data_IF_148165675150
#
_entry.id   IF_148165675150
#
_cell.length_a   1.000
_cell.length_b   1.000
_cell.length_c   1.000
_cell.angle_alpha   90.00
_cell.angle_beta   90.00
_cell.angle_gamma   90.00
#
_symmetry.space_group_name_H-M   'P 1'
#
loop_
_entity.id
_entity.type
_entity.pdbx_description
1 polymer ?
#
# COMPACT_ATOMS: atom_id res chain seq x y z
N UNK A 1 4.49 60.20 -2.76
CA UNK A 1 3.56 59.85 -3.93
C UNK A 1 2.81 59.04 -3.59
N UNK A 2 1.64 59.40 -4.23
CA UNK A 2 0.44 58.48 -4.06
C UNK A 2 0.97 57.16 -4.69
N UNK A 3 0.75 56.24 -4.34
CA UNK A 3 0.96 54.56 -4.72
C UNK A 3 -0.49 54.64 -5.58
N UNK A 4 -0.30 54.52 -6.84
CA UNK A 4 -1.72 54.54 -7.82
C UNK A 4 -1.32 52.66 -7.79
N UNK A 5 -2.60 52.08 -7.17
CA UNK A 5 -2.41 50.38 -7.71
C UNK A 5 -3.69 50.82 -9.17
N UNK A 6 -2.79 50.31 -10.22
CA UNK A 6 -3.51 50.24 -11.34
C UNK A 6 -4.23 49.57 -11.81
N UNK A 7 -4.13 48.15 -10.83
CA UNK A 7 -4.82 47.15 -10.81
C UNK A 7 -6.16 47.07 -10.01
N UNK A 8 -6.43 47.93 -8.87
CA UNK A 8 -7.01 48.38 -7.83
C UNK A 8 -7.38 49.72 -7.57
N UNK A 9 -7.95 50.29 -8.50
CA UNK A 9 -7.78 51.76 -8.44
C UNK A 9 -9.06 52.18 -7.27
N UNK A 10 -9.57 51.61 -6.95
CA UNK A 10 -10.96 51.78 -5.84
C UNK A 10 -10.12 51.22 -4.50
N UNK A 11 -9.20 50.76 -4.34
CA UNK A 11 -8.56 50.33 -3.00
C UNK A 11 -9.73 49.32 -2.40
N UNK A 12 -10.74 48.41 -3.52
CA UNK A 12 -11.27 47.72 -3.07
C UNK A 12 -10.76 46.35 -2.09
N UNK A 13 -11.35 45.56 -1.16
CA UNK A 13 -10.97 44.98 -0.03
C UNK A 13 -10.82 43.25 -0.95
N UNK A 14 -10.36 42.43 -0.42
CA UNK A 14 -10.52 40.85 -1.33
C UNK A 14 -12.27 41.10 -1.81
N UNK A 15 -12.94 40.92 -0.40
CA UNK A 15 -13.97 40.79 -0.11
C UNK A 15 -15.25 41.23 -1.27
N UNK A 16 -14.79 42.45 -1.06
CA UNK A 16 -15.74 43.56 -1.94
C UNK A 16 -15.71 43.44 -3.56
N UNK A 17 -14.40 43.02 -3.87
CA UNK A 17 -14.13 42.02 -5.00
C UNK A 17 -14.71 41.02 -5.94
N UNK A 18 -15.38 40.10 -4.41
CA UNK A 18 -15.97 39.07 -4.85
C UNK A 18 -17.20 39.03 -4.68
N UNK A 19 -18.16 39.92 -4.18
CA UNK A 19 -19.51 39.98 -3.01
C UNK A 19 -20.41 39.87 -4.64
N UNK A 20 -20.44 41.12 -5.70
CA UNK A 20 -21.35 41.62 -6.82
C UNK A 20 -21.43 39.88 -7.79
N UNK A 21 -20.35 38.97 -7.76
CA UNK A 21 -20.35 37.79 -8.45
C UNK A 21 -21.04 36.52 -7.90
N UNK A 22 -21.16 36.60 -6.90
CA UNK A 22 -21.44 35.68 -5.73
C UNK A 22 -22.81 34.90 -6.77
N UNK A 23 -23.56 33.88 -7.16
CA UNK A 23 -24.27 33.05 -7.50
C UNK A 23 -24.54 31.97 -6.43
N UNK A 24 -26.16 32.21 -5.55
CA UNK A 24 -26.38 31.00 -4.79
C UNK A 24 -27.19 30.44 -4.60
N UNK A 25 -27.29 29.08 -4.80
CA UNK A 25 -28.48 28.36 -5.31
C UNK A 25 -28.33 27.59 -4.00
N UNK A 26 -30.11 27.91 -3.49
CA UNK A 26 -30.15 27.16 -2.45
C UNK A 26 -30.95 25.77 -2.90
N UNK A 27 -30.55 24.82 -2.87
CA UNK A 27 -30.97 23.24 -3.10
C UNK A 27 -31.62 22.40 -1.80
N UNK A 28 -32.74 22.42 -2.18
CA UNK A 28 -34.14 21.79 -0.72
C UNK A 28 -34.02 20.37 -1.15
N UNK A 29 -33.00 19.52 -0.51
CA UNK A 29 -32.93 17.89 0.18
C UNK A 29 -34.36 17.44 0.64
N UNK A 30 -35.40 16.47 -0.15
CA UNK A 30 -36.17 15.76 0.66
C UNK A 30 -36.24 15.04 1.67
N UNK A 31 -34.85 15.12 2.56
CA UNK A 31 -34.32 14.21 3.68
C UNK A 31 -34.40 15.31 4.82
N UNK A 32 -34.31 14.93 6.27
CA UNK A 32 -34.14 15.45 7.56
C UNK A 32 -32.45 16.51 8.33
N UNK A 33 -32.03 16.27 6.91
CA UNK A 33 -30.77 17.55 7.05
C UNK A 33 -31.40 18.44 5.96
N UNK A 34 -31.15 19.39 6.52
CA UNK A 34 -32.12 20.90 6.20
C UNK A 34 -31.32 21.19 4.81
N UNK A 35 -31.77 22.06 3.98
CA UNK A 35 -31.50 22.50 2.41
C UNK A 35 -29.79 23.05 2.24
N UNK A 36 -29.01 22.86 1.44
CA UNK A 36 -27.94 23.29 2.08
C UNK A 36 -27.67 24.52 0.95
N UNK A 37 -27.32 25.64 0.72
CA UNK A 37 -26.70 26.23 -0.13
C UNK A 37 -25.66 26.72 -0.56
N UNK A 38 -25.40 26.33 -1.73
CA UNK A 38 -24.44 25.99 -2.97
C UNK A 38 -24.35 27.69 -3.49
N UNK A 39 -22.64 27.88 -2.67
CA UNK A 39 -22.62 28.95 -3.67
C UNK A 39 -21.67 29.25 -4.49
N UNK A 40 -21.42 29.95 -5.94
CA UNK A 40 -20.39 29.78 -6.88
C UNK A 40 -19.73 31.06 -7.10
N UNK A 41 -18.14 31.14 -7.27
CA UNK A 41 -17.86 32.39 -7.36
C UNK A 41 -17.64 32.26 -8.65
N UNK A 42 -17.36 33.06 -9.73
CA UNK A 42 -16.91 33.23 -10.86
C UNK A 42 -16.35 34.51 -11.03
N UNK A 43 -14.43 34.99 -11.18
CA UNK A 43 -14.01 36.19 -11.22
C UNK A 43 -12.49 36.03 -11.76
N UNK A 44 -11.89 36.74 -13.32
CA UNK A 44 -11.13 36.78 -13.75
C UNK A 44 -10.10 37.81 -13.06
N UNK A 45 -8.91 37.38 -12.13
CA UNK A 45 -8.29 38.54 -11.85
C UNK A 45 -6.97 38.75 -12.74
N UNK A 46 -6.38 39.73 -13.00
CA UNK A 46 -5.40 40.00 -13.97
C UNK A 46 -4.09 40.37 -12.83
N UNK A 47 -3.25 39.88 -12.67
CA UNK A 47 -2.04 39.90 -11.74
C UNK A 47 -1.18 40.78 -12.66
N UNK A 48 -0.36 41.98 -12.27
CA UNK A 48 0.89 42.61 -13.19
C UNK A 48 2.03 42.93 -12.38
N UNK A 49 3.26 42.17 -12.06
CA UNK A 49 4.37 42.63 -11.23
C UNK A 49 5.53 42.44 -11.99
N UNK A 50 6.79 42.88 -11.76
CA UNK A 50 7.97 42.76 -12.37
C UNK A 50 8.22 41.23 -12.75
N UNK A 51 8.93 41.37 -13.63
CA UNK A 51 9.05 40.13 -13.81
C UNK A 51 10.43 39.41 -12.94
N UNK A 52 11.28 40.47 -12.45
CA UNK A 52 12.08 39.44 -11.30
C UNK A 52 11.34 39.19 -9.68
N UNK A 53 10.62 39.34 -9.80
CA UNK A 53 9.98 38.68 -8.63
C UNK A 53 8.46 37.81 -8.89
N UNK A 54 8.57 37.66 -10.70
CA UNK A 54 7.65 36.54 -10.89
C UNK A 54 7.22 34.75 -9.21
N UNK A 55 8.30 34.13 -9.31
CA UNK A 55 8.24 33.44 -9.08
C UNK A 55 7.63 33.36 -7.48
N UNK A 56 8.18 34.44 -6.82
CA UNK A 56 7.67 34.68 -5.28
C UNK A 56 6.47 35.38 -5.01
N UNK A 57 6.18 35.89 -6.66
CA UNK A 57 4.27 36.55 -6.56
C UNK A 57 3.44 35.23 -6.96
N UNK A 58 3.70 34.40 -7.67
CA UNK A 58 3.07 33.40 -7.81
C UNK A 58 2.78 32.22 -7.14
N UNK A 59 4.19 31.95 -6.36
CA UNK A 59 3.87 31.21 -4.99
C UNK A 59 3.07 32.00 -4.05
N UNK A 60 2.59 33.40 -3.91
CA UNK A 60 2.12 33.94 -2.71
C UNK A 60 0.54 33.82 -3.71
N UNK A 61 0.52 34.17 -4.65
CA UNK A 61 -1.34 34.10 -4.91
C UNK A 61 -1.88 33.19 -5.59
N UNK A 62 -0.58 32.23 -5.99
CA UNK A 62 -1.30 30.54 -6.50
C UNK A 62 -0.95 29.79 -5.31
N UNK A 63 -1.20 28.38 -5.35
CA UNK A 63 -0.97 27.43 -4.85
C UNK A 63 0.28 26.99 -5.60
N UNK A 64 1.31 25.99 -4.39
CA UNK A 64 2.32 25.90 -5.46
C UNK A 64 2.39 24.96 -6.76
N UNK A 65 1.58 24.23 -6.87
CA UNK A 65 1.16 22.92 -8.17
C UNK A 65 0.93 23.85 -9.56
N UNK A 66 0.28 24.93 -9.42
CA UNK A 66 0.36 26.16 -10.53
C UNK A 66 1.42 26.54 -10.62
N UNK A 67 1.83 27.41 -9.71
CA UNK A 67 3.09 27.86 -9.63
C UNK A 67 4.47 27.31 -10.50
N UNK A 68 4.27 25.56 -9.90
CA UNK A 68 5.47 25.06 -10.69
C UNK A 68 4.81 24.85 -12.17
N UNK A 69 3.62 24.32 -12.76
CA UNK A 69 2.91 24.41 -13.91
C UNK A 69 3.30 25.68 -14.31
N UNK A 70 3.43 26.65 -14.16
CA UNK A 70 3.71 28.29 -14.77
C UNK A 70 5.52 28.24 -15.03
N UNK A 71 6.15 27.78 -13.69
CA UNK A 71 7.50 27.66 -14.18
C UNK A 71 7.95 26.64 -15.14
N UNK A 72 7.66 25.46 -15.31
CA UNK A 72 7.83 24.67 -16.37
C UNK A 72 7.20 25.04 -17.55
N UNK A 73 6.30 25.96 -18.09
CA UNK A 73 5.76 26.78 -19.23
C UNK A 73 6.78 27.36 -19.62
N UNK A 74 7.75 28.13 -19.22
CA UNK A 74 8.59 29.23 -19.70
C UNK A 74 10.39 29.04 -19.53
N UNK A 75 10.40 27.68 -19.96
CA UNK A 75 11.37 26.81 -20.37
C UNK A 75 12.14 27.55 -21.04
N UNK A 76 13.72 27.90 -21.28
CA UNK A 76 14.44 26.99 -20.87
C UNK A 76 14.56 27.30 -18.79
N UNK A 77 14.56 26.80 -18.08
CA UNK A 77 14.65 26.78 -16.36
C UNK A 77 16.24 26.77 -16.30
N UNK A 78 16.90 27.53 -15.70
CA UNK A 78 18.22 27.20 -14.84
C UNK A 78 17.86 26.34 -13.14
N UNK A 79 19.54 25.97 -13.08
CA UNK A 79 19.30 24.98 -11.64
C UNK A 79 19.32 26.04 -10.66
N UNK A 80 19.56 27.03 -10.71
CA UNK A 80 19.50 28.08 -9.79
C UNK A 80 17.69 28.76 -9.68
N UNK A 81 17.40 29.20 -10.88
CA UNK A 81 16.16 29.40 -10.61
C UNK A 81 15.23 28.43 -9.83
N UNK A 82 15.42 26.93 -10.91
CA UNK A 82 14.95 25.56 -9.65
C UNK A 82 14.66 25.47 -8.08
N UNK A 83 15.98 25.78 -7.98
CA UNK A 83 16.47 25.96 -6.56
C UNK A 83 15.69 26.75 -5.99
N UNK A 84 15.72 28.60 -6.29
CA UNK A 84 15.45 28.92 -5.15
C UNK A 84 13.62 29.11 -5.39
N UNK A 85 13.15 28.31 -6.48
CA UNK A 85 11.80 28.38 -6.40
C UNK A 85 11.49 27.16 -5.16
N UNK A 86 12.21 25.98 -5.06
CA UNK A 86 12.11 25.37 -4.45
C UNK A 86 12.01 25.60 -2.69
N UNK A 87 13.17 26.65 -2.74
CA UNK A 87 13.53 26.78 -1.04
C UNK A 87 12.01 28.19 -0.50
N UNK A 88 11.52 28.81 -1.86
CA UNK A 88 10.70 29.42 -1.95
C UNK A 88 9.57 29.13 -1.06
N UNK A 89 9.20 27.90 -2.08
CA UNK A 89 8.05 26.91 -1.79
C UNK A 89 8.02 25.81 -0.53
N UNK A 90 9.23 25.68 0.02
CA UNK A 90 9.74 25.23 1.32
C UNK A 90 9.39 26.12 2.52
N UNK A 91 10.12 27.37 2.41
CA UNK A 91 9.81 27.86 3.60
C UNK A 91 8.73 29.03 4.07
N UNK A 92 7.54 29.01 3.05
CA UNK A 92 6.07 29.33 2.69
C UNK A 92 5.21 28.35 3.14
N UNK A 93 5.72 26.62 2.72
CA UNK A 93 4.70 26.02 3.12
C UNK A 93 5.29 24.59 3.99
N UNK A 94 6.54 24.81 4.78
CA UNK A 94 6.99 23.93 5.91
C UNK A 94 7.54 22.84 5.09
N UNK A 95 7.79 22.51 3.98
CA UNK A 95 7.94 21.43 3.44
C UNK A 95 9.63 20.97 4.04
N UNK A 96 10.03 19.61 4.20
CA UNK A 96 11.15 19.39 4.78
C UNK A 96 11.90 19.39 5.71
N UNK A 97 10.93 19.99 7.25
CA UNK A 97 10.98 20.12 8.08
C UNK A 97 11.38 19.05 8.72
N UNK A 98 12.13 18.49 9.34
CA UNK A 98 11.75 17.40 10.92
C UNK A 98 11.36 18.28 12.20
N UNK A 99 10.32 17.63 12.78
CA UNK A 99 10.04 18.26 13.67
C UNK A 99 9.91 16.80 14.83
N UNK A 100 10.42 16.96 15.88
CA UNK A 100 10.39 15.48 16.91
C UNK A 100 10.26 14.07 16.16
N UNK A 101 11.12 14.08 14.77
CA UNK A 101 11.24 12.75 13.96
C UNK A 101 9.98 12.50 13.52
N UNK A 102 9.22 13.13 13.10
CA UNK A 102 7.99 12.91 12.52
C UNK A 102 8.75 14.39 11.42
N UNK A 103 8.96 13.88 9.79
CA UNK A 103 8.84 14.42 8.30
C UNK A 103 7.63 15.20 8.63
N UNK A 104 8.13 16.86 8.19
CA UNK A 104 7.25 17.93 8.15
C UNK A 104 5.92 17.63 6.94
N UNK A 105 5.72 19.08 6.60
CA UNK A 105 4.77 18.88 5.24
C UNK A 105 5.45 17.70 4.30
N UNK A 106 4.98 17.44 2.93
CA UNK A 106 5.71 17.27 1.99
C UNK A 106 5.58 17.98 0.77
N UNK A 107 5.86 18.01 -0.24
CA UNK A 107 4.96 18.13 -1.70
C UNK A 107 3.74 17.57 -2.67
N UNK A 108 2.93 17.83 -2.84
CA UNK A 108 1.71 17.33 -3.16
C UNK A 108 2.09 16.43 -4.40
N UNK A 109 1.46 15.30 -4.60
CA UNK A 109 1.64 14.61 -5.66
C UNK A 109 1.79 15.26 -7.59
N UNK A 110 0.84 16.16 -7.67
CA UNK A 110 0.77 17.01 -8.64
C UNK A 110 1.67 18.22 -8.88
N UNK A 111 2.50 18.58 -7.38
CA UNK A 111 3.72 18.93 -7.55
C UNK A 111 4.80 18.26 -8.14
N UNK A 112 4.65 17.43 -7.25
CA UNK A 112 5.62 16.59 -7.80
C UNK A 112 6.18 15.99 -9.29
N UNK A 113 4.75 15.63 -10.08
CA UNK A 113 4.63 15.63 -11.48
C UNK A 113 4.86 16.12 -12.27
N UNK A 114 4.99 17.57 -12.05
CA UNK A 114 5.55 18.90 -12.38
C UNK A 114 7.05 19.11 -12.53
N UNK A 115 7.27 18.90 -11.52
CA UNK A 115 9.03 19.35 -10.76
C UNK A 115 9.64 18.38 -11.20
N UNK A 116 9.42 16.96 -11.42
CA UNK A 116 10.58 15.87 -11.76
C UNK A 116 10.63 15.75 -13.15
N UNK A 117 9.83 16.42 -13.70
CA UNK A 117 10.12 16.97 -15.64
C UNK A 117 11.34 17.76 -15.32
N UNK A 118 11.25 18.57 -14.50
CA UNK A 118 11.64 19.87 -14.52
C UNK A 118 13.51 19.61 -13.83
N UNK A 119 13.52 19.29 -13.04
CA UNK A 119 14.55 18.30 -12.48
C UNK A 119 15.66 17.44 -13.91
N UNK A 120 14.74 17.19 -14.67
CA UNK A 120 15.43 15.92 -15.53
C UNK A 120 15.81 17.18 -16.77
N UNK A 121 15.54 18.23 -16.83
CA UNK A 121 15.37 19.23 -17.86
C UNK A 121 16.87 20.22 -17.26
N UNK A 122 16.86 20.11 -16.17
CA UNK A 122 18.03 20.82 -15.68
C UNK A 122 19.33 20.10 -15.30
N UNK A 123 18.69 18.63 -15.45
CA UNK A 123 20.14 17.84 -15.38
C UNK A 123 20.92 17.92 -13.84
N UNK A 124 20.30 18.68 -13.17
CA UNK A 124 21.17 19.02 -12.05
C UNK A 124 20.88 17.45 -10.20
N UNK A 125 22.37 16.86 -10.45
CA UNK A 125 21.96 15.49 -9.58
C UNK A 125 21.87 15.94 -8.02
N UNK A 126 22.53 16.87 -8.02
CA UNK A 126 22.16 17.29 -6.15
C UNK A 126 21.46 18.03 -5.82
N UNK A 127 20.40 18.86 -7.01
CA UNK A 127 18.84 19.20 -6.59
C UNK A 127 18.08 17.93 -6.88
N UNK A 128 18.15 16.84 -7.62
CA UNK A 128 17.19 15.92 -7.36
C UNK A 128 17.67 14.83 -6.66
N UNK A 129 18.56 14.65 -6.19
CA UNK A 129 18.47 14.04 -4.71
C UNK A 129 18.42 14.85 -3.70
N UNK A 130 18.08 16.19 -3.39
CA UNK A 130 17.83 17.15 -2.32
C UNK A 130 16.42 16.96 -2.50
N UNK A 131 15.69 16.96 -3.73
CA UNK A 131 13.99 16.71 -3.25
C UNK A 131 13.81 15.57 -3.72
N UNK A 132 14.11 14.42 -4.08
CA UNK A 132 13.78 12.94 -3.59
C UNK A 132 13.67 12.64 -2.51
N UNK A 133 14.80 13.47 -1.63
CA UNK A 133 14.99 12.99 0.24
C UNK A 133 14.30 13.66 1.06
N UNK A 134 14.17 15.10 0.66
CA UNK A 134 13.27 15.83 1.80
C UNK A 134 12.28 16.43 1.27
N UNK A 135 11.69 16.62 0.00
CA UNK A 135 10.40 17.13 -0.31
C UNK A 135 9.27 16.06 -0.52
N UNK A 136 10.18 15.30 -2.05
CA UNK A 136 8.86 14.24 -2.47
C UNK A 136 8.52 13.50 -1.24
N UNK A 137 7.07 13.43 -1.44
CA UNK A 137 6.35 12.23 -0.16
C UNK A 137 7.14 11.27 -0.82
N UNK A 138 6.63 9.60 0.73
CA UNK A 138 6.72 8.34 0.54
C UNK A 138 5.39 7.94 -0.34
N UNK A 139 5.39 7.35 -1.28
CA UNK A 139 4.25 7.12 -2.48
C UNK A 139 3.61 5.89 -2.34
N UNK A 140 3.46 4.75 -1.29
CA UNK A 140 3.36 3.68 -1.11
C UNK A 140 1.71 4.02 -1.29
N UNK A 141 0.73 3.26 -1.48
CA UNK A 141 -0.54 3.85 -1.15
C UNK A 141 -1.17 5.41 -1.17
N UNK A 142 -0.27 6.08 -1.77
CA UNK A 142 -1.13 7.27 -2.00
C UNK A 142 -1.89 7.92 -3.16
N UNK A 143 -2.57 8.36 -2.98
CA UNK A 143 -3.74 8.21 -4.12
C UNK A 143 -3.19 8.94 -5.39
N UNK A 144 -2.97 8.77 -6.26
CA UNK A 144 -2.68 9.13 -7.60
C UNK A 144 -1.30 8.90 -8.18
N UNK A 145 -0.78 8.25 -7.06
CA UNK A 145 0.88 7.93 -7.27
C UNK A 145 1.24 7.68 -8.60
N UNK A 146 0.27 6.37 -9.37
CA UNK A 146 0.77 6.03 -10.03
C UNK A 146 1.01 7.07 -11.38
N UNK A 147 0.63 8.04 -11.39
CA UNK A 147 0.71 9.33 -12.26
C UNK A 147 2.35 9.82 -12.66
N UNK A 148 3.02 9.34 -11.31
CA UNK A 148 4.47 9.75 -10.76
C UNK A 148 4.90 8.40 -11.75
N UNK A 149 4.96 7.63 -12.09
CA UNK A 149 5.59 6.76 -12.62
C UNK A 149 6.62 7.11 -13.97
N UNK A 150 6.20 7.76 -14.80
CA UNK A 150 6.89 8.50 -15.98
C UNK A 150 7.83 9.33 -15.75
N UNK A 151 7.88 10.05 -14.63
CA UNK A 151 8.78 11.34 -13.64
C UNK A 151 9.58 10.45 -13.40
N UNK A 152 9.37 9.61 -12.71
CA UNK A 152 10.49 8.53 -11.95
C UNK A 152 10.93 7.64 -12.61
N UNK A 153 10.67 6.66 -13.92
CA UNK A 153 11.24 6.12 -15.68
C UNK A 153 12.53 7.48 -16.00
N UNK A 154 12.17 8.52 -16.04
CA UNK A 154 13.22 9.61 -16.71
C UNK A 154 14.17 10.28 -15.50
N UNK A 155 13.41 10.11 -14.16
CA UNK A 155 14.83 10.67 -13.26
C UNK A 155 16.59 9.06 -13.34
N UNK A 156 15.73 8.16 -13.15
CA UNK A 156 16.58 7.04 -12.99
C UNK A 156 17.44 6.67 -14.63
N UNK A 157 16.78 6.79 -15.78
CA UNK A 157 17.71 7.36 -16.79
C UNK A 157 18.02 8.17 -17.36
N UNK A 158 18.04 9.53 -16.43
CA UNK A 158 18.97 10.49 -16.38
C UNK A 158 19.86 11.02 -16.04
N UNK A 159 19.60 10.53 -14.40
CA UNK A 159 21.05 10.55 -13.43
C UNK A 159 21.68 8.87 -13.56
N UNK A 160 22.90 9.19 -12.83
CA UNK A 160 23.42 8.33 -12.12
C UNK A 160 22.75 7.23 -10.68
N UNK A 161 22.59 6.11 -10.81
CA UNK A 161 21.63 5.46 -10.18
C UNK A 161 22.58 5.64 -9.07
N UNK A 162 23.83 5.75 -8.39
CA UNK A 162 24.82 6.60 -7.29
C UNK A 162 24.35 7.95 -6.16
N UNK A 163 23.90 8.79 -7.50
CA UNK A 163 23.73 10.20 -7.23
C UNK A 163 22.09 9.66 -6.59
N UNK A 164 21.11 9.21 -7.10
CA UNK A 164 19.68 9.14 -6.61
C UNK A 164 19.39 7.82 -6.09
N UNK A 165 19.54 6.63 -6.52
CA UNK A 165 19.54 5.51 -6.36
C UNK A 165 18.69 5.19 -4.91
N UNK A 166 19.01 5.40 -3.94
CA UNK A 166 18.74 5.04 -2.63
C UNK A 166 17.50 6.18 -2.01
N UNK A 167 17.86 7.30 -2.60
CA UNK A 167 16.42 8.35 -2.39
C UNK A 167 15.15 7.65 -3.44
N UNK A 168 15.41 7.43 -4.38
CA UNK A 168 14.24 6.58 -5.33
C UNK A 168 14.10 5.27 -4.60
N UNK A 169 14.67 4.91 -3.87
CA UNK A 169 14.16 3.51 -3.66
C UNK A 169 13.43 3.80 -2.08
N UNK A 170 13.67 5.05 -1.47
CA UNK A 170 13.04 4.96 0.10
C UNK A 170 11.62 5.69 -0.71
N UNK A 171 11.46 6.59 -1.50
CA UNK A 171 10.59 6.99 -1.98
C UNK A 171 9.65 6.30 -2.39
N UNK A 172 9.56 4.92 -3.07
CA UNK A 172 9.25 4.58 -3.95
C UNK A 172 9.14 3.00 -3.38
N UNK A 173 9.55 2.65 -2.40
CA UNK A 173 10.04 1.38 -1.33
C UNK A 173 9.05 1.70 -0.39
N UNK A 174 8.62 3.05 0.24
CA UNK A 174 8.22 3.11 1.86
C UNK A 174 6.22 3.91 1.61
N UNK A 175 5.43 3.03 2.35
CA UNK A 175 4.28 3.11 2.48
C UNK A 175 4.20 3.58 3.95
N UNK A 176 3.27 4.49 3.78
CA UNK A 176 3.30 5.31 4.86
C UNK A 176 1.91 4.33 5.99
N UNK A 177 2.08 3.99 7.34
CA UNK A 177 1.61 3.35 8.08
C UNK A 177 -0.23 3.56 7.94
N UNK A 178 -0.84 2.44 8.31
CA UNK A 178 -1.95 2.44 7.99
C UNK A 178 -3.26 3.47 8.66
N UNK A 179 -3.69 4.41 8.82
CA UNK A 179 -4.15 5.21 9.89
C UNK A 179 -5.45 5.38 8.85
N UNK A 180 -5.32 5.46 7.42
CA UNK A 180 -6.57 5.84 6.76
C UNK A 180 -6.79 4.63 6.04
N UNK A 181 -7.90 4.08 6.00
CA UNK A 181 -8.62 2.91 5.02
C UNK A 181 -9.57 4.21 3.70
N UNK A 182 -8.62 4.66 3.33
CA UNK A 182 -8.94 5.57 2.21
C UNK A 182 -9.83 4.54 1.15
N UNK A 183 -10.96 4.40 0.34
CA UNK A 183 -11.64 3.77 0.11
C UNK A 183 -11.17 3.82 -1.36
N UNK A 184 -10.17 4.56 -2.02
CA UNK A 184 -9.35 4.00 -2.96
C UNK A 184 -7.83 4.52 -2.79
N UNK A 185 -7.11 3.83 -2.39
CA UNK A 185 -5.74 3.92 -2.34
C UNK A 185 -4.98 3.82 -3.18
N UNK A 186 -3.64 4.32 -3.84
CA UNK A 186 -2.94 4.16 -5.29
C UNK A 186 -2.23 2.92 -4.66
N UNK A 187 -1.41 3.11 -5.57
CA UNK A 187 -0.88 1.84 -6.21
C UNK A 187 0.42 1.73 -4.79
N UNK A 188 0.51 -0.03 -4.33
CA UNK A 188 1.38 -0.30 -2.96
C UNK A 188 3.03 0.47 -3.55
N UNK A 189 3.67 0.09 -2.52
CA UNK A 189 5.17 0.21 -2.92
C UNK A 189 5.93 -1.06 -3.78
N UNK A 190 5.25 -2.07 -3.54
CA UNK A 190 5.58 -2.83 -4.42
C UNK A 190 5.35 -2.96 -6.17
N UNK A 191 3.83 -2.50 -6.28
CA UNK A 191 3.95 -1.89 -7.58
C UNK A 191 4.28 -0.98 -8.02
N UNK A 192 5.00 -0.08 -7.28
CA UNK A 192 5.49 1.17 -7.91
C UNK A 192 7.02 0.79 -8.17
N UNK A 193 7.50 -0.17 -7.31
CA UNK A 193 8.84 0.13 -7.88
C UNK A 193 8.57 -1.15 -9.11
N UNK A 194 8.37 -2.31 -9.24
CA UNK A 194 7.66 -2.78 -10.46
C UNK A 194 7.25 -2.10 -11.77
N UNK A 195 6.32 -0.98 -11.65
CA UNK A 195 5.99 -0.39 -12.69
C UNK A 195 7.09 0.30 -13.41
N UNK A 196 7.82 1.34 -12.31
CA UNK A 196 8.96 2.01 -12.55
C UNK A 196 9.66 0.73 -12.97
N UNK A 197 10.36 -0.28 -12.53
CA UNK A 197 11.24 -0.95 -13.31
C UNK A 197 11.23 -1.66 -14.61
N UNK A 198 9.64 -1.85 -14.70
CA UNK A 198 9.40 -1.91 -16.03
C UNK A 198 9.64 -1.17 -17.58
N UNK A 199 9.75 -0.08 -16.81
CA UNK A 199 10.30 1.14 -18.24
C UNK A 199 11.40 1.40 -18.30
N UNK A 200 12.58 0.93 -17.69
CA UNK A 200 13.66 1.19 -17.99
C UNK A 200 14.27 0.10 -18.75
N UNK A 201 15.86 0.35 -19.14
CA UNK A 201 16.43 -1.11 -19.63
C UNK A 201 17.29 -1.77 -18.88
N UNK A 202 17.35 -3.00 -19.32
CA UNK A 202 18.80 -3.67 -18.51
C UNK A 202 19.82 -2.87 -17.93
N UNK A 203 19.81 -2.75 -16.34
CA UNK A 203 21.48 -2.24 -15.80
C UNK A 203 20.93 -2.22 -14.41
N UNK A 204 21.65 -1.02 -13.82
CA UNK A 204 21.99 -0.78 -11.99
C UNK A 204 20.25 -0.40 -11.98
N UNK A 205 20.05 0.02 -12.12
CA UNK A 205 18.47 0.86 -11.45
C UNK A 205 17.31 0.01 -11.79
N UNK A 206 17.25 -0.67 -12.79
CA UNK A 206 16.33 -1.64 -12.76
C UNK A 206 16.53 -3.31 -12.28
N UNK A 207 17.67 -2.99 -11.76
CA UNK A 207 18.00 -4.53 -10.91
C UNK A 207 17.66 -3.82 -9.31
N UNK A 208 18.55 -3.01 -9.01
CA UNK A 208 17.93 -2.09 -8.16
C UNK A 208 16.55 -2.02 -7.14
N UNK A 209 15.87 -1.80 -8.25
CA UNK A 209 14.20 -1.33 -8.01
C UNK A 209 13.87 -3.16 -7.96
N UNK A 210 13.99 -3.81 -8.93
CA UNK A 210 13.30 -5.47 -8.75
C UNK A 210 13.82 -6.13 -7.71
N UNK A 211 15.18 -5.91 -7.07
CA UNK A 211 15.30 -6.27 -5.89
C UNK A 211 14.63 -5.96 -4.70
N UNK A 212 15.10 -4.70 -4.76
CA UNK A 212 13.85 -3.83 -3.53
C UNK A 212 12.26 -4.42 -3.71
N UNK A 213 11.63 -4.42 -4.56
CA UNK A 213 10.32 -4.96 -4.58
C UNK A 213 10.30 -6.59 -4.10
N UNK A 214 11.31 -7.23 -4.60
CA UNK A 214 11.34 -8.34 -3.53
C UNK A 214 11.75 -8.95 -2.70
N UNK A 215 12.60 -7.59 -2.24
CA UNK A 215 12.69 -8.06 -0.52
C UNK A 215 11.46 -7.44 0.29
N UNK A 216 10.38 -6.72 -0.28
CA UNK A 216 8.96 -5.85 0.37
C UNK A 216 7.90 -6.91 0.10
N UNK A 217 8.03 -7.94 -1.00
CA UNK A 217 6.85 -8.69 -1.59
C UNK A 217 6.79 -9.68 -0.07
N UNK A 218 5.02 -9.84 0.06
CA UNK A 218 4.65 -10.37 0.89
C UNK A 218 3.50 -10.82 -0.01
N UNK A 219 3.87 -12.09 -0.73
CA UNK A 219 2.62 -12.66 -1.65
C UNK A 219 1.26 -13.28 -0.87
N UNK A 220 0.88 -12.33 0.16
CA UNK A 220 -0.18 -12.48 0.58
C UNK A 220 -1.14 -11.68 -0.03
N UNK A 221 -1.01 -11.14 -1.17
CA UNK A 221 -1.76 -10.38 -2.26
C UNK A 221 -2.34 -11.07 -4.13
N UNK A 222 -3.07 -11.19 -4.33
CA UNK A 222 -2.65 -11.57 -5.57
C UNK A 222 -2.25 -10.28 -6.88
N UNK A 223 -2.66 -9.37 -6.44
CA UNK A 223 -2.26 -7.65 -7.19
C UNK A 223 -0.82 -7.66 -7.09
N UNK A 224 0.05 -7.74 -6.23
CA UNK A 224 1.06 -7.83 -6.15
C UNK A 224 2.07 -8.81 -7.02
N UNK A 225 1.52 -10.46 -6.40
CA UNK A 225 1.38 -11.34 -7.96
C UNK A 225 1.77 -11.14 -9.51
N UNK A 226 0.23 -10.27 -9.27
CA UNK A 226 -0.24 -9.99 -11.02
C UNK A 226 1.00 -9.18 -11.53
N UNK A 227 1.61 -7.98 -10.32
CA UNK A 227 2.41 -6.80 -10.94
C UNK A 227 3.40 -7.76 -11.04
N UNK A 228 4.22 -8.41 -10.15
CA UNK A 228 5.11 -9.19 -10.88
C UNK A 228 5.31 -10.05 -11.85
N UNK A 229 3.90 -10.73 -12.56
CA UNK A 229 4.14 -11.17 -13.23
C UNK A 229 4.23 -10.59 -14.82
N UNK A 230 3.44 -9.57 -14.58
CA UNK A 230 3.03 -8.30 -15.75
C UNK A 230 4.20 -7.62 -16.30
N UNK A 231 5.35 -7.63 -14.77
CA UNK A 231 6.31 -6.19 -15.04
C UNK A 231 7.79 -7.21 -14.91
N UNK A 232 7.72 -7.79 -14.02
CA UNK A 232 9.12 -9.02 -14.14
C UNK A 232 9.54 -10.20 -15.09
N UNK A 233 8.58 -10.56 -15.00
CA UNK A 233 8.42 -12.11 -15.70
C UNK A 233 8.07 -11.43 -17.42
N UNK A 234 6.79 -11.10 -17.59
CA UNK A 234 6.58 -11.13 -19.15
C UNK A 234 7.08 -10.16 -19.74
N UNK A 235 7.18 -9.02 -19.27
CA UNK A 235 8.48 -8.26 -19.55
C UNK A 235 9.60 -7.45 -19.19
N UNK A 236 9.99 -8.73 -18.64
CA UNK A 236 11.36 -8.82 -18.38
C UNK A 236 12.69 -9.41 -19.01
N UNK A 237 14.05 -9.01 -18.92
CA UNK A 237 15.04 -9.77 -19.53
C UNK A 237 15.05 -11.06 -18.86
N UNK A 238 15.95 -12.07 -19.23
CA UNK A 238 16.20 -13.25 -18.60
C UNK A 238 16.99 -13.07 -17.57
N UNK A 239 17.75 -12.09 -16.70
CA UNK A 239 18.12 -11.75 -15.47
C UNK A 239 17.13 -11.33 -14.80
N UNK A 240 16.19 -10.25 -15.07
CA UNK A 240 14.70 -10.24 -13.89
C UNK A 240 14.15 -11.74 -14.02
N UNK A 241 13.70 -12.49 -14.95
CA UNK A 241 13.32 -13.52 -14.80
C UNK A 241 13.44 -14.51 -13.92
N UNK A 242 15.19 -14.96 -13.64
CA UNK A 242 16.25 -15.57 -13.24
C UNK A 242 15.83 -15.21 -11.82
N UNK A 243 16.37 -14.07 -11.41
CA UNK A 243 15.65 -13.08 -10.02
C UNK A 243 14.79 -13.43 -9.66
N UNK A 244 13.65 -13.30 -10.24
CA UNK A 244 12.24 -13.24 -9.37
C UNK A 244 11.92 -15.05 -9.08
N UNK A 245 12.48 -16.00 -10.32
CA UNK A 245 11.99 -17.35 -10.40
C UNK A 245 12.89 -17.66 -9.06
N UNK A 246 14.12 -17.40 -8.80
CA UNK A 246 14.86 -17.86 -7.80
C UNK A 246 14.58 -17.28 -6.20
N UNK A 247 13.57 -15.93 -5.95
CA UNK A 247 13.18 -16.18 -5.03
C UNK A 247 11.84 -16.61 -4.88
N UNK A 248 11.20 -16.61 -6.07
CA UNK A 248 10.18 -17.91 -5.87
C UNK A 248 10.11 -19.13 -5.05
N UNK A 249 11.05 -20.13 -6.01
CA UNK A 249 11.71 -21.21 -5.64
C UNK A 249 12.51 -21.20 -4.11
N UNK A 250 12.41 -20.34 -3.35
CA UNK A 250 12.82 -20.09 -1.68
C UNK A 250 11.72 -20.12 -1.38
N UNK A 251 10.50 -19.56 -1.51
CA UNK A 251 9.43 -19.21 -0.68
C UNK A 251 8.88 -20.35 -0.19
N UNK A 252 8.11 -20.64 1.06
CA UNK A 252 7.29 -21.34 1.40
C UNK A 252 6.33 -21.58 0.58
N UNK A 253 6.27 -22.96 0.33
CA UNK A 253 5.03 -23.26 -0.30
C UNK A 253 3.41 -22.60 0.14
N UNK A 254 3.35 -22.79 1.47
CA UNK A 254 2.12 -22.17 1.56
C UNK A 254 1.95 -20.90 0.93
N UNK A 255 3.20 -20.13 1.19
CA UNK A 255 3.34 -18.40 0.86
C UNK A 255 3.18 -17.98 -1.10
N UNK A 256 3.25 -19.42 -1.37
CA UNK A 256 3.03 -19.19 -3.24
C UNK A 256 1.94 -19.12 -3.65
N UNK A 257 0.51 -19.26 -2.86
CA UNK A 257 -0.47 -19.77 -3.10
C UNK A 257 -1.08 -18.19 -4.47
N UNK A 258 -0.93 -16.69 -3.81
CA UNK A 258 -1.39 -16.00 -4.59
C UNK A 258 -0.70 -15.92 -6.24
N UNK A 259 0.54 -16.06 -6.28
CA UNK A 259 1.38 -16.58 -7.64
C UNK A 259 0.88 -18.11 -8.21
N UNK A 260 0.70 -18.86 -7.44
CA UNK A 260 -0.20 -20.08 -7.90
C UNK A 260 -1.34 -19.91 -8.89
N UNK A 261 -2.14 -18.74 -8.53
CA UNK A 261 -3.74 -18.63 -9.04
C UNK A 261 -2.48 -17.56 -10.43
N UNK A 262 -1.80 -16.98 -10.08
CA UNK A 262 -1.35 -16.09 -11.54
C UNK A 262 -0.81 -17.04 -12.59
N UNK A 263 0.28 -18.26 -12.01
CA UNK A 263 0.43 -19.37 -12.48
C UNK A 263 -0.66 -19.90 -13.70
N UNK A 264 -1.52 -20.66 -13.10
CA UNK A 264 -2.62 -21.08 -13.31
C UNK A 264 -3.60 -19.96 -14.27
N UNK A 265 -3.17 -18.85 -14.07
CA UNK A 265 -3.87 -17.54 -15.59
C UNK A 265 -3.00 -17.86 -16.70
N UNK A 266 -1.62 -17.62 -16.59
CA UNK A 266 -0.73 -17.36 -17.58
C UNK A 266 0.19 -18.43 -17.89
N UNK A 267 0.47 -19.06 -16.97
CA UNK A 267 1.79 -20.58 -17.56
C UNK A 267 1.40 -20.89 -18.48
N UNK A 268 -0.05 -20.97 -19.72
CA UNK A 268 0.07 -21.21 -21.13
C UNK A 268 0.67 -20.26 -21.81
N UNK A 269 0.69 -18.74 -21.59
CA UNK A 269 1.38 -17.49 -22.38
C UNK A 269 3.13 -18.40 -22.65
N UNK A 270 3.53 -18.99 -22.37
CA UNK A 270 5.14 -19.75 -22.47
C UNK A 270 4.89 -21.01 -23.20
N UNK A 271 5.72 -21.20 -24.63
CA UNK A 271 5.81 -22.52 -25.37
C UNK A 271 6.07 -23.49 -24.00
N UNK A 272 5.86 -24.56 -24.14
CA UNK A 272 5.54 -25.58 -23.38
C UNK A 272 7.28 -26.51 -23.06
N UNK A 273 8.11 -25.90 -24.49
CA UNK A 273 9.59 -26.54 -24.32
C UNK A 273 10.70 -25.71 -23.63
N UNK A 274 9.47 -23.91 -23.50
CA UNK A 274 11.02 -22.81 -22.89
C UNK A 274 11.12 -23.45 -21.70
N UNK A 275 12.52 -23.04 -21.66
CA UNK A 275 12.95 -22.70 -20.24
C UNK A 275 12.56 -22.15 -19.10
N UNK A 276 11.59 -21.03 -19.93
CA UNK A 276 10.51 -20.19 -18.95
C UNK A 276 9.66 -21.03 -18.23
N UNK A 277 8.82 -22.03 -19.55
CA UNK A 277 8.04 -22.81 -18.93
C UNK A 277 8.15 -23.80 -18.21
N UNK A 278 9.86 -24.56 -17.82
CA UNK A 278 10.20 -25.50 -17.34
C UNK A 278 10.53 -25.08 -15.62
N UNK A 279 10.63 -23.83 -15.59
CA UNK A 279 11.29 -22.61 -14.67
C UNK A 279 9.93 -22.38 -13.31
N UNK A 280 9.12 -22.05 -14.18
CA UNK A 280 7.95 -21.96 -13.56
C UNK A 280 7.09 -23.30 -13.27
N UNK A 281 6.61 -24.44 -13.70
CA UNK A 281 6.72 -25.69 -13.81
C UNK A 281 7.12 -26.11 -12.43
N UNK A 282 8.20 -26.14 -12.43
CA UNK A 282 9.23 -26.22 -10.92
C UNK A 282 8.48 -25.59 -9.78
N UNK A 283 8.42 -24.41 -9.89
CA UNK A 283 7.38 -23.56 -8.96
C UNK A 283 5.91 -24.15 -8.51
N UNK A 284 5.46 -24.11 -9.76
CA UNK A 284 4.24 -25.16 -9.81
C UNK A 284 3.99 -26.22 -8.87
N UNK A 285 4.62 -27.16 -9.08
CA UNK A 285 5.52 -28.21 -8.97
C UNK A 285 5.38 -28.13 -7.30
N UNK A 286 6.13 -27.21 -6.74
CA UNK A 286 6.46 -26.86 -5.28
C UNK A 286 4.87 -26.98 -4.54
N UNK A 287 4.21 -25.72 -5.34
CA UNK A 287 3.11 -25.72 -4.46
C UNK A 287 1.91 -26.64 -4.87
N UNK A 288 2.06 -27.07 -5.85
CA UNK A 288 0.96 -28.82 -5.75
C UNK A 288 1.39 -29.81 -5.15
N UNK A 289 2.33 -30.36 -4.59
CA UNK A 289 3.16 -31.51 -3.56
C UNK A 289 2.40 -30.71 -2.51
N UNK A 290 2.67 -29.11 -1.85
CA UNK A 290 1.93 -28.82 -0.61
C UNK A 290 0.54 -28.89 -0.75
N UNK A 291 -0.16 -28.48 -1.68
CA UNK A 291 -1.81 -28.52 -1.91
C UNK A 291 -2.09 -29.92 -1.69
N UNK A 292 -1.43 -30.92 -2.17
CA UNK A 292 -2.19 -32.53 -1.97
C UNK A 292 -1.86 -32.98 -0.43
N UNK A 293 -1.04 -32.43 0.31
CA UNK A 293 -0.62 -32.92 1.48
C UNK A 293 -2.33 -32.14 2.48
N UNK A 294 -2.07 -30.54 2.26
CA UNK A 294 -3.08 -30.18 2.55
C UNK A 294 -4.50 -30.20 2.67
N UNK A 295 -4.87 -30.45 1.19
CA UNK A 295 -6.47 -31.44 0.91
C UNK A 295 -6.47 -32.78 1.52
N UNK A 296 -5.35 -33.31 1.49
CA UNK A 296 -5.49 -34.86 2.75
C UNK A 296 -5.65 -34.41 3.59
N UNK A 297 -5.36 -33.53 4.68
CA UNK A 297 -5.51 -33.20 5.64
C UNK A 297 -7.07 -32.74 6.15
N UNK A 298 -7.53 -31.18 5.06
CA UNK A 298 -8.21 -30.98 5.24
C UNK A 298 -9.54 -32.03 4.71
N UNK A 299 -9.33 -32.78 4.02
CA UNK A 299 -10.57 -33.64 3.62
C UNK A 299 -10.68 -34.83 4.70
N UNK A 300 -9.80 -35.51 5.26
CA UNK A 300 -10.24 -35.98 6.60
C UNK A 300 -10.91 -35.28 7.92
N UNK A 301 -11.09 -33.96 7.57
CA UNK A 301 -11.66 -32.97 8.67
C UNK A 301 -12.80 -32.41 8.35
N UNK A 302 -13.03 -32.57 6.98
CA UNK A 302 -13.80 -32.02 6.39
C UNK A 302 -15.26 -32.76 6.36
N UNK A 303 -15.61 -33.85 6.68
CA UNK A 303 -16.42 -34.72 6.18
C UNK A 303 -17.70 -34.64 7.14
N UNK A 304 -17.32 -34.33 8.28
CA UNK A 304 -18.39 -34.22 9.59
C UNK A 304 -18.02 -33.16 10.56
N UNK A 305 -19.01 -32.22 10.63
CA UNK A 305 -18.28 -30.95 11.68
C UNK A 305 -18.09 -32.18 12.63
N UNK A 306 -16.82 -31.29 13.36
CA UNK A 306 -15.88 -31.60 14.49
C UNK A 306 -16.18 -30.14 15.27
N UNK A 307 -15.68 -29.98 16.42
CA UNK A 307 -15.71 -28.55 17.22
C UNK A 307 -13.98 -29.12 17.19
N UNK A 308 -13.34 -29.91 17.26
CA UNK A 308 -12.21 -30.23 17.12
C UNK A 308 -10.97 -28.96 16.16
N UNK A 309 -9.88 -28.22 16.76
CA UNK A 309 -9.32 -27.84 16.02
C UNK A 309 -8.20 -28.26 16.34
N UNK A 310 -7.86 -29.76 15.14
CA UNK A 310 -6.54 -30.14 15.79
C UNK A 310 -5.05 -29.89 15.81
N UNK A 311 -5.05 -28.83 14.80
CA UNK A 311 -4.42 -27.58 14.90
C UNK A 311 -3.87 -26.38 15.84
N UNK A 312 -5.04 -26.09 16.44
CA UNK A 312 -4.65 -24.79 17.43
C UNK A 312 -2.88 -24.93 18.09
N UNK A 313 -2.65 -23.84 17.61
CA UNK A 313 -1.20 -23.62 18.47
C UNK A 313 -1.14 -22.23 19.16
N UNK A 314 -1.01 -22.44 20.61
CA UNK A 314 -0.79 -21.21 21.58
C UNK A 314 0.63 -21.01 22.76
N UNK A 315 1.20 -21.01 22.85
CA UNK A 315 2.49 -21.10 23.75
C UNK A 315 2.61 -20.40 24.82
N UNK A 316 1.10 -19.92 25.11
CA UNK A 316 0.79 -19.26 26.36
C UNK A 316 0.12 -19.71 27.49
N UNK A 317 -0.84 -20.39 27.18
CA UNK A 317 -1.78 -21.29 27.92
C UNK A 317 -2.00 -22.41 27.24
N UNK A 318 -1.35 -23.45 28.19
CA UNK A 318 -1.77 -25.01 27.07
C UNK A 318 -3.33 -25.53 27.96
N UNK A 319 -3.86 -25.20 28.62
CA UNK A 319 -5.28 -25.45 28.74
C UNK A 319 -6.24 -25.23 27.41
N UNK A 320 -6.22 -23.87 27.32
CA UNK A 320 -6.54 -23.44 26.03
C UNK A 320 -6.51 -24.04 25.11
N UNK A 321 -5.46 -24.92 24.51
CA UNK A 321 -5.13 -25.29 23.52
C UNK A 321 -5.27 -26.92 23.69
N UNK A 322 -5.15 -27.54 24.45
CA UNK A 322 -5.60 -29.08 25.14
C UNK A 322 -7.26 -28.64 25.00
N UNK A 323 -8.29 -28.01 25.08
CA UNK A 323 -9.66 -27.64 25.20
C UNK A 323 -10.04 -27.29 23.12
N UNK A 324 -8.99 -26.44 22.79
CA UNK A 324 -9.72 -26.19 21.64
C UNK A 324 -9.09 -27.74 20.39
N UNK A 325 -8.43 -28.14 20.56
CA UNK A 325 -7.93 -29.57 19.92
C UNK A 325 -9.20 -30.76 20.67
N UNK A 326 -10.03 -30.60 21.92
CA UNK A 326 -10.94 -31.71 22.35
C UNK A 326 -12.50 -31.27 21.27
N UNK A 327 -13.69 -32.18 21.98
CA UNK A 327 -14.49 -32.21 21.40
C UNK A 327 -15.50 -31.28 21.88
N UNK A 328 -15.19 -30.71 22.91
CA UNK A 328 -16.74 -29.77 23.70
C UNK A 328 -16.38 -28.45 23.16
N UNK A 329 -17.37 -27.60 22.92
CA UNK A 329 -17.55 -26.33 22.31
C UNK A 329 -17.51 -25.48 23.28
N UNK A 330 -17.44 -25.32 24.68
CA UNK A 330 -17.35 -24.36 25.79
C UNK A 330 -16.18 -24.85 26.50
N UNK A 331 -15.22 -24.16 27.41
CA UNK A 331 -14.63 -24.34 28.82
C UNK A 331 -15.04 -23.01 29.64
N UNK A 332 -14.53 -22.94 30.84
CA UNK A 332 -14.55 -21.66 31.97
C UNK A 332 -13.40 -22.21 32.31
N UNK A 333 -12.91 -20.78 32.62
CA UNK A 333 -11.37 -20.58 33.12
C UNK A 333 -11.72 -19.79 34.21
N UNK A 334 -11.43 -19.72 35.64
CA UNK A 334 -11.00 -19.07 37.09
C UNK A 334 -9.95 -18.17 37.51
N UNK A 335 -8.98 -18.23 35.87
CA UNK A 335 -7.70 -17.69 36.15
C UNK A 335 -7.28 -17.59 34.67
N UNK A 336 -5.85 -17.09 34.89
CA UNK A 336 -5.13 -17.04 33.51
C UNK A 336 -4.51 -18.20 33.22
N UNK A 337 -4.00 -19.13 34.59
CA UNK A 337 -3.66 -20.18 34.18
C UNK A 337 -4.26 -21.01 35.70
N UNK A 338 -4.47 -22.45 36.60
CA UNK A 338 -4.20 -22.96 37.40
C UNK A 338 -4.33 -22.36 38.71
N UNK A 339 -2.78 -21.66 38.39
CA UNK A 339 -2.42 -21.37 39.91
C UNK A 339 -2.52 -19.46 39.92
N UNK A 340 -3.33 -18.42 38.90
CA UNK A 340 -3.28 -17.28 38.72
C UNK A 340 -4.84 -16.72 38.65
N UNK A 341 -5.82 -17.07 39.98
CA UNK A 341 -7.28 -17.01 39.92
C UNK A 341 -7.38 -15.18 39.43
N UNK A 342 -8.62 -15.19 38.63
CA UNK A 342 -9.26 -14.15 38.60
C UNK A 342 -10.07 -13.28 39.76
N UNK A 343 -9.42 -12.08 40.26
CA UNK A 343 -9.22 -11.85 41.62
C UNK A 343 -10.76 -10.38 41.13
N UNK A 344 -10.80 -9.83 40.15
CA UNK A 344 -11.84 -9.04 39.64
C UNK A 344 -12.23 -9.12 38.53
N UNK A 345 -13.38 -8.82 38.17
CA UNK A 345 -14.03 -9.07 36.82
C UNK A 345 -13.27 -7.94 36.01
N UNK A 346 -12.79 -7.08 36.10
CA UNK A 346 -12.07 -6.48 34.92
C UNK A 346 -10.75 -7.03 34.60
N UNK A 347 -10.03 -7.81 35.40
CA UNK A 347 -9.21 -8.85 35.14
C UNK A 347 -9.64 -10.08 33.98
N UNK A 348 -10.92 -10.86 34.05
CA UNK A 348 -11.42 -11.33 33.26
C UNK A 348 -12.01 -10.70 31.96
N UNK A 349 -12.12 -9.42 32.05
CA UNK A 349 -12.50 -9.06 30.58
C UNK A 349 -10.97 -8.59 30.49
N UNK A 350 -10.44 -8.46 30.70
CA UNK A 350 -8.83 -7.71 30.34
C UNK A 350 -8.06 -9.03 29.52
N UNK A 351 -8.22 -10.17 30.27
CA UNK A 351 -7.92 -11.48 29.46
C UNK A 351 -8.79 -12.04 27.58
N UNK A 352 -10.58 -11.65 28.78
CA UNK A 352 -11.14 -12.28 27.41
C UNK A 352 -11.04 -11.12 26.13
N UNK A 353 -10.59 -10.28 26.35
CA UNK A 353 -10.09 -9.51 25.40
C UNK A 353 -8.97 -9.67 24.45
N UNK A 354 -7.82 -9.79 25.17
CA UNK A 354 -6.68 -10.57 24.71
C UNK A 354 -6.94 -11.65 23.96
N UNK A 355 -7.63 -12.59 24.68
CA UNK A 355 -7.96 -13.86 23.77
C UNK A 355 -8.86 -13.56 22.20
N UNK A 356 -9.76 -13.03 22.53
CA UNK A 356 -10.18 -12.81 21.10
C UNK A 356 -9.45 -11.87 20.08
N UNK A 357 -8.41 -10.86 20.96
CA UNK A 357 -7.28 -10.06 19.75
C UNK A 357 -6.56 -10.48 18.96
N UNK A 358 -5.78 -11.55 19.88
CA UNK A 358 -4.18 -12.00 19.56
C UNK A 358 -5.11 -13.18 18.95
N UNK A 359 -6.04 -13.77 19.17
CA UNK A 359 -6.28 -14.86 18.17
C UNK A 359 -5.44 -16.22 17.77
N UNK A 360 -5.92 -17.43 18.78
CA UNK A 360 -5.07 -18.47 18.25
C UNK A 360 -5.01 -19.08 17.02
N UNK A 361 -3.94 -19.00 16.29
CA UNK A 361 -3.86 -19.76 14.58
C UNK A 361 -4.78 -20.87 14.82
N UNK A 362 -5.17 -21.11 13.85
CA UNK A 362 -5.82 -22.52 13.41
C UNK A 362 -6.93 -22.97 14.56
N UNK A 363 -7.64 -22.04 14.68
CA UNK A 363 -9.00 -21.88 15.74
C UNK A 363 -9.70 -20.77 15.60
N UNK A 364 -11.22 -20.86 15.63
CA UNK A 364 -12.16 -20.11 16.21
C UNK A 364 -13.25 -20.19 17.34
N UNK A 365 -13.16 -19.47 17.78
CA UNK A 365 -13.61 -19.07 19.09
C UNK A 365 -13.96 -17.20 19.66
N UNK A 366 -15.24 -17.60 20.86
CA UNK A 366 -15.43 -16.38 21.52
C UNK A 366 -15.51 -16.51 22.92
N UNK A 367 -14.46 -15.65 23.09
CA UNK A 367 -13.87 -15.31 25.08
C UNK A 367 -14.97 -14.42 25.30
N UNK A 368 -15.70 -14.51 26.84
CA UNK A 368 -16.40 -14.02 27.32
C UNK A 368 -16.33 -13.59 28.81
N UNK A 369 -16.30 -12.66 29.56
CA UNK A 369 -16.05 -12.64 31.28
C UNK A 369 -17.39 -12.64 31.45
N UNK A 370 -17.32 -13.00 32.69
CA UNK A 370 -19.21 -13.42 33.38
C UNK A 370 -18.31 -13.28 34.80
N UNK A 371 -19.65 -12.55 35.63
CA UNK A 371 -19.62 -12.75 37.25
C UNK A 371 -21.10 -13.01 37.52
N UNK A 372 -21.41 -14.00 38.36
CA UNK A 372 -22.80 -14.69 38.75
C UNK A 372 -22.94 -14.29 39.83
N UNK A 373 -23.94 -13.80 40.05
CA UNK A 373 -23.95 -13.76 42.09
C UNK A 373 -23.90 -15.22 42.81
N UNK A 374 -22.58 -14.92 43.64
CA UNK A 374 -22.07 -15.87 44.69
C UNK A 374 -21.16 -16.59 43.89
N UNK A 375 -20.76 -16.21 42.08
CA UNK A 375 -19.57 -16.88 41.77
C UNK A 375 -18.57 -16.25 41.50
N UNK A 376 -16.80 -16.70 41.90
CA UNK A 376 -15.76 -15.65 41.58
C UNK A 376 -15.71 -15.51 40.04
N UNK A 377 -15.32 -14.19 39.46
CA UNK A 377 -15.01 -13.97 38.18
C UNK A 377 -14.75 -15.01 37.00
N UNK A 378 -15.22 -14.96 36.13
CA UNK A 378 -14.35 -16.28 35.29
C UNK A 378 -14.59 -16.05 33.66
N UNK A 379 -13.82 -16.84 32.60
CA UNK A 379 -14.11 -16.47 31.25
C UNK A 379 -14.54 -17.55 30.58
N UNK A 380 -15.49 -17.39 30.01
CA UNK A 380 -15.63 -18.54 29.25
C UNK A 380 -15.35 -18.48 27.27
N UNK A 381 -14.96 -19.29 27.29
CA UNK A 381 -14.63 -19.53 25.89
C UNK A 381 -15.43 -21.04 24.88
N UNK A 382 -15.89 -19.95 24.12
CA UNK A 382 -16.61 -20.98 23.25
C UNK A 382 -16.10 -21.28 21.99
N UNK A 383 -16.18 -22.44 21.55
CA UNK A 383 -15.62 -22.37 19.90
C UNK A 383 -16.79 -21.95 19.10
N UNK A 384 -16.22 -21.80 17.66
CA UNK A 384 -17.33 -21.05 16.62
C UNK A 384 -17.16 -22.19 15.76
N UNK A 385 -18.16 -22.11 14.53
CA UNK A 385 -18.40 -22.60 13.38
C UNK A 385 -17.33 -22.06 11.91
N UNK A 386 -16.67 -20.89 12.63
CA UNK A 386 -16.02 -20.60 11.39
C UNK A 386 -14.59 -21.14 10.71
N UNK A 387 -14.29 -22.16 11.88
CA UNK A 387 -13.21 -22.51 11.53
C UNK A 387 -13.41 -23.92 10.16
N UNK A 388 -14.10 -24.48 11.00
CA UNK A 388 -14.72 -25.91 10.24
C UNK A 388 -15.12 -24.88 8.36
N UNK A 389 -16.03 -24.06 8.80
CA UNK A 389 -16.98 -23.35 7.50
C UNK A 389 -15.30 -23.19 6.34
N UNK A 390 -14.50 -22.04 7.19
CA UNK A 390 -13.11 -21.82 6.14
C UNK A 390 -12.19 -23.51 5.82
N UNK A 391 -12.13 -23.76 6.51
CA UNK A 391 -11.88 -25.34 6.46
C UNK A 391 -12.38 -26.06 5.50
N UNK A 392 -13.79 -26.10 4.89
CA UNK A 392 -14.22 -26.25 4.01
C UNK A 392 -14.05 -25.14 2.26
N UNK A 393 -14.44 -24.33 2.75
CA UNK A 393 -14.24 -22.95 1.64
C UNK A 393 -12.36 -23.43 1.65
N UNK A 394 -11.51 -23.42 2.18
CA UNK A 394 -10.26 -23.88 1.57
C UNK A 394 -9.93 -25.04 1.11
N UNK A 395 -10.74 -26.10 1.46
CA UNK A 395 -10.24 -27.18 0.97
C UNK A 395 -10.91 -27.21 -0.91
N UNK A 396 -12.45 -26.34 -0.79
CA UNK A 396 -12.81 -26.23 -2.08
C UNK A 396 -12.14 -25.72 -2.95
N UNK A 397 -11.40 -24.58 -2.48
CA UNK A 397 -10.43 -23.86 -3.31
C UNK A 397 -9.11 -24.27 -3.57
N UNK A 398 -8.44 -25.02 -3.08
CA UNK A 398 -7.48 -25.73 -3.17
C UNK A 398 -7.65 -26.55 -3.99
N UNK A 399 -8.29 -27.64 -3.96
CA UNK A 399 -8.53 -28.37 -4.95
C UNK A 399 -8.76 -27.84 -6.41
N UNK A 400 -9.49 -26.73 -6.61
CA UNK A 400 -9.53 -25.85 -8.07
C UNK A 400 -8.52 -25.66 -8.32
N UNK A 401 -7.36 -24.68 -7.40
CA UNK A 401 -5.94 -24.44 -7.67
C UNK A 401 -5.16 -25.65 -7.89
N UNK A 402 -5.05 -26.65 -7.70
CA UNK A 402 -4.28 -27.80 -7.72
C UNK A 402 -4.78 -28.56 -9.05
N UNK A 403 -6.38 -28.27 -9.66
CA UNK A 403 -6.77 -28.70 -10.68
C UNK A 403 -5.97 -28.25 -11.99
N UNK A 404 -6.23 -26.70 -12.10
CA UNK A 404 -5.71 -25.35 -12.62
C UNK A 404 -4.11 -25.98 -13.28
N UNK A 405 -3.88 -25.74 -12.10
CA UNK A 405 -2.31 -25.87 -12.23
C UNK A 405 -1.77 -27.53 -12.60
N UNK A 406 -2.37 -28.47 -12.61
CA UNK A 406 -2.15 -29.61 -13.12
C UNK A 406 -2.48 -29.74 -14.20
N UNK A 407 -3.19 -29.05 -14.94
CA UNK A 407 -4.15 -28.91 -16.42
C UNK A 407 -2.69 -28.11 -17.16
N UNK A 408 -2.44 -27.43 -16.55
CA UNK A 408 -1.35 -25.86 -17.34
C UNK A 408 0.24 -27.32 -17.36
N UNK A 409 0.38 -27.50 -16.45
CA UNK A 409 1.77 -28.29 -16.21
C UNK A 409 1.93 -30.28 -15.93
N UNK A 410 1.16 -30.56 -16.55
CA UNK A 410 0.48 -32.04 -16.27
C UNK A 410 1.87 -32.43 -16.96
N UNK A 411 2.34 -32.27 -18.11
CA UNK A 411 3.60 -32.84 -19.32
C UNK A 411 4.75 -32.78 -18.91
N UNK A 412 4.91 -31.99 -18.17
CA UNK A 412 6.11 -31.72 -17.37
C UNK A 412 6.51 -32.68 -15.92
N UNK A 413 5.38 -33.66 -15.51
CA UNK A 413 5.45 -33.47 -14.48
C UNK A 413 5.09 -35.96 -14.23
N UNK A 414 5.17 -36.19 -15.55
CA UNK A 414 5.05 -37.45 -15.70
C UNK A 414 6.34 -37.56 -16.33
#
# INVERSE_FOLDING_TARGET
MRNFNFLNPGGEKFFQLWDPFTTSEYVQFIGKEGGINITKYSRFAIFAWPAVRHEENMLNVLSAEHAVEDLASRKPVSATELRTFLDAASAKLGWGVEDRGRRGAMASIRFCRSFLNLLVDVGDPELAKLFLSKFCPRLGKQRENASLIPGFIKIASTFSWDDVGEALLDVLGTELPEYDYEENPGDSAVELLLRVAAGLNDGAPRQALLAKALEKIVLHSSTAAEALWSHAIRLGDSQSFDMVTSKLEKMEPSELGPFGNVLAQHGSDFESESEQFALLSRIAAKRVEWLKGEIEELDKLSKTFSWEMPYAVYYECKEIVEFLRGPQQSMTLRGVNSDEPFIKLRKAKEFAATCNQERIPESSYIAKASESEGEEPHVTITKTREWHANSQENLARYKEEMTKLSDIYKSQWT
#
